data_IF_864513177424
#
_entry.id   IF_864513177424
#
_cell.length_a   1.000
_cell.length_b   1.000
_cell.length_c   1.000
_cell.angle_alpha   90.00
_cell.angle_beta   90.00
_cell.angle_gamma   90.00
#
_symmetry.space_group_name_H-M   'P 1'
#
loop_
_entity.id
_entity.type
_entity.pdbx_description
1 polymer ?
#
# COMPACT_ATOMS: atom_id res chain seq x y z
N UNK A 1 14.87 -19.66 -0.15
CA UNK A 1 13.12 -19.14 -0.06
C UNK A 1 13.10 -17.54 0.67
N UNK A 2 12.40 -16.90 0.09
CA UNK A 2 12.72 -15.46 0.69
C UNK A 2 11.15 -14.78 0.84
N UNK A 3 10.59 -14.44 2.25
CA UNK A 3 9.71 -13.29 2.44
C UNK A 3 9.85 -12.31 1.94
N UNK A 4 9.13 -11.57 1.18
CA UNK A 4 9.24 -10.24 0.71
C UNK A 4 8.08 -9.27 0.52
N UNK A 5 8.07 -8.05 0.36
CA UNK A 5 6.93 -7.46 0.04
C UNK A 5 6.94 -6.92 -1.43
N UNK A 6 5.89 -6.29 -1.88
CA UNK A 6 6.04 -5.64 -3.43
C UNK A 6 6.86 -4.01 -3.23
N UNK A 7 7.55 -3.86 -2.12
CA UNK A 7 8.32 -2.50 -2.05
C UNK A 7 9.20 -2.94 -2.77
N UNK A 8 9.92 -3.99 -2.58
CA UNK A 8 11.51 -4.88 -2.53
C UNK A 8 11.04 -5.18 -4.21
N UNK A 9 9.69 -6.06 -4.54
CA UNK A 9 9.96 -6.68 -5.51
C UNK A 9 9.26 -5.89 -6.64
N UNK A 10 8.17 -5.13 -6.86
CA UNK A 10 7.70 -3.89 -7.85
C UNK A 10 8.02 -2.39 -7.93
N UNK A 11 8.33 -2.21 -6.53
CA UNK A 11 8.68 -0.67 -6.56
C UNK A 11 9.88 -0.14 -6.78
N UNK A 12 11.18 -1.21 -5.94
CA UNK A 12 12.45 -0.41 -6.24
C UNK A 12 13.22 -0.63 -7.43
N UNK A 13 12.58 -1.72 -8.40
CA UNK A 13 13.27 -1.67 -9.40
C UNK A 13 12.78 -0.56 -10.46
N UNK A 14 11.95 0.20 -9.73
CA UNK A 14 11.64 1.95 -10.76
C UNK A 14 12.19 2.94 -10.07
N UNK A 15 12.25 2.91 -8.72
CA UNK A 15 13.08 3.96 -7.51
C UNK A 15 15.14 3.68 -7.84
N UNK A 16 15.13 2.76 -7.98
CA UNK A 16 16.45 2.44 -8.34
C UNK A 16 17.07 2.01 -9.50
N UNK A 17 18.29 3.08 -9.85
CA UNK A 17 19.10 3.12 -11.49
C UNK A 17 19.65 1.50 -11.06
N UNK A 18 20.41 0.97 -9.85
CA UNK A 18 20.51 -0.37 -10.03
C UNK A 18 20.13 -1.05 -8.42
N UNK A 19 19.00 -1.65 -8.91
CA UNK A 19 18.08 -2.34 -8.10
C UNK A 19 19.43 -3.60 -7.28
N UNK A 20 20.19 -3.83 -8.07
CA UNK A 20 21.23 -4.91 -7.88
C UNK A 20 20.22 -6.70 -7.98
N UNK A 21 19.13 -6.53 -8.72
CA UNK A 21 18.86 -7.80 -8.95
C UNK A 21 17.49 -7.92 -10.02
N UNK A 22 17.04 -9.11 -11.16
CA UNK A 22 15.55 -8.85 -11.09
C UNK A 22 14.63 -9.51 -10.93
N UNK A 23 13.53 -8.88 -10.53
CA UNK A 23 12.25 -9.38 -9.68
C UNK A 23 11.65 -10.84 -10.02
N UNK A 24 11.74 -10.32 -12.07
CA UNK A 24 11.65 -11.63 -12.75
C UNK A 24 12.09 -12.62 -12.98
N UNK A 25 13.33 -12.70 -13.14
CA UNK A 25 14.65 -13.08 -13.86
C UNK A 25 15.48 -13.94 -12.80
N UNK A 26 15.33 -13.43 -11.47
CA UNK A 26 15.90 -13.82 -10.53
C UNK A 26 15.03 -14.89 -9.58
N UNK A 27 14.04 -14.42 -9.54
CA UNK A 27 12.77 -15.27 -8.71
C UNK A 27 11.81 -15.79 -8.98
N UNK A 28 11.22 -16.90 -8.76
CA UNK A 28 9.70 -17.51 -8.99
C UNK A 28 8.90 -17.13 -7.80
N UNK A 29 7.62 -16.52 -8.05
CA UNK A 29 6.77 -15.71 -7.29
C UNK A 29 6.14 -17.22 -6.69
N UNK A 30 6.08 -18.09 -5.31
CA UNK A 30 5.76 -19.02 -4.85
C UNK A 30 4.42 -19.15 -4.05
N UNK A 31 4.00 -17.96 -3.71
CA UNK A 31 3.07 -17.43 -2.97
C UNK A 31 2.35 -16.64 -2.68
N UNK A 32 1.32 -16.51 -2.77
CA UNK A 32 0.50 -15.09 -1.85
C UNK A 32 0.03 -14.78 -0.78
N UNK A 33 0.30 -14.11 -0.07
CA UNK A 33 -0.17 -14.32 1.53
C UNK A 33 -1.44 -13.56 1.84
N UNK A 34 -0.82 -12.29 1.08
CA UNK A 34 -2.36 -11.43 1.69
C UNK A 34 -1.66 -9.87 1.54
N UNK A 35 -2.55 -8.96 1.34
CA UNK A 35 -2.24 -7.53 1.20
C UNK A 35 -3.16 -6.81 2.54
N UNK A 36 -1.89 -4.88 2.72
CA UNK A 36 -2.60 -4.40 3.66
C UNK A 36 -2.94 -3.25 3.21
N UNK A 37 -3.85 -2.71 3.09
CA UNK A 37 -4.46 -1.46 2.38
C UNK A 37 -3.96 0.07 3.53
N UNK A 38 -3.63 0.84 2.92
CA UNK A 38 -3.22 1.70 3.47
C UNK A 38 -4.94 3.45 3.70
N UNK A 39 -4.51 3.48 4.64
CA UNK A 39 -5.69 4.71 4.34
C UNK A 39 -5.49 6.38 4.50
N UNK A 40 -5.99 6.94 4.04
CA UNK A 40 -5.84 8.61 3.99
C UNK A 40 -6.71 9.19 5.14
N UNK A 41 -5.64 9.72 5.87
CA UNK A 41 -6.44 10.14 7.47
C UNK A 41 -6.21 11.86 7.80
N UNK A 42 -7.31 12.21 8.65
CA UNK A 42 -6.88 13.48 9.19
C UNK A 42 -7.13 13.95 10.70
N UNK A 43 -6.97 15.02 10.98
CA UNK A 43 -6.70 15.21 12.32
C UNK A 43 -8.55 15.22 13.04
N UNK A 44 -8.83 15.18 14.07
CA UNK A 44 -10.34 15.35 14.54
C UNK A 44 -10.76 16.72 14.42
N UNK A 45 -11.90 16.97 13.96
CA UNK A 45 -12.32 18.22 13.57
C UNK A 45 -12.13 18.75 12.99
N UNK A 46 -10.69 18.57 11.89
CA UNK A 46 -10.33 18.51 10.22
C UNK A 46 -11.64 18.54 9.82
N UNK A 47 -11.71 20.24 8.50
CA UNK A 47 -12.65 20.16 7.72
C UNK A 47 -12.43 18.84 6.47
N UNK A 48 -11.82 18.39 6.61
CA UNK A 48 -10.99 17.53 5.67
C UNK A 48 -11.80 16.17 5.92
N UNK A 49 -12.97 16.06 5.85
CA UNK A 49 -13.63 14.50 6.06
C UNK A 49 -14.31 13.70 5.27
N UNK A 50 -13.96 14.13 3.63
CA UNK A 50 -14.34 13.19 2.63
C UNK A 50 -13.41 13.30 1.56
N UNK A 51 -12.90 12.36 0.78
CA UNK A 51 -12.24 12.70 -0.47
C UNK A 51 -12.79 14.04 -1.18
N UNK A 52 -13.94 14.13 -1.48
CA UNK A 52 -14.45 15.44 -2.05
C UNK A 52 -13.87 16.59 -1.52
N UNK A 53 -14.02 16.69 -0.45
CA UNK A 53 -13.43 18.02 0.63
C UNK A 53 -11.89 18.27 0.49
N UNK A 54 -11.14 17.17 0.16
CA UNK A 54 -9.93 17.12 0.18
C UNK A 54 -9.76 17.50 -1.12
N UNK A 55 -10.05 17.30 -2.07
CA UNK A 55 -9.82 17.54 -3.83
C UNK A 55 -10.23 18.76 -3.76
N UNK A 56 -11.23 19.06 -3.46
CA UNK A 56 -11.97 20.84 -3.23
C UNK A 56 -10.86 21.45 -2.94
N UNK A 57 -10.13 21.23 -1.45
CA UNK A 57 -9.04 21.98 -1.00
C UNK A 57 -8.05 21.87 -1.80
N UNK A 58 -7.63 21.28 -2.15
CA UNK A 58 -6.51 21.01 -3.13
C UNK A 58 -6.33 21.89 -4.45
N UNK A 59 -7.51 21.54 -5.09
CA UNK A 59 -8.19 22.59 -5.87
C UNK A 59 -7.98 24.52 -6.19
N UNK A 60 -8.83 24.51 -4.76
CA UNK A 60 -8.46 26.06 -4.36
C UNK A 60 -7.16 26.65 -4.47
N UNK A 61 -6.26 25.65 -3.53
CA UNK A 61 -4.92 26.39 -3.19
C UNK A 61 -3.88 24.87 -3.71
N UNK A 62 -3.35 25.18 -4.73
CA UNK A 62 -2.76 24.23 -5.75
C UNK A 62 -1.27 24.14 -4.70
N UNK A 63 -0.64 22.62 -4.46
CA UNK A 63 0.64 22.86 -4.23
C UNK A 63 0.48 23.28 -2.63
N UNK A 64 -0.09 23.61 -1.62
CA UNK A 64 -0.71 24.07 -0.64
C UNK A 64 -0.76 22.97 0.85
N UNK A 65 -2.08 22.14 -0.06
CA UNK A 65 -2.54 20.78 1.16
C UNK A 65 -1.33 19.81 0.99
N UNK A 66 -0.92 19.65 2.25
CA UNK A 66 0.61 18.71 2.94
C UNK A 66 -0.04 17.58 2.93
N UNK A 67 0.32 16.44 2.84
CA UNK A 67 0.04 14.93 3.21
C UNK A 67 1.78 14.46 4.08
N UNK A 68 1.34 13.61 4.76
CA UNK A 68 2.54 12.62 5.59
C UNK A 68 2.50 11.52 4.74
N UNK A 69 3.92 11.21 4.83
CA UNK A 69 4.70 9.40 4.09
C UNK A 69 5.19 9.23 5.24
N UNK A 70 5.35 7.76 5.28
CA UNK A 70 6.69 6.96 5.83
C UNK A 70 8.00 7.20 5.10
N UNK A 71 8.20 8.18 3.99
CA UNK A 71 9.24 8.14 3.54
C UNK A 71 9.30 8.58 1.80
N UNK A 72 10.53 8.83 1.56
CA UNK A 72 10.29 9.03 -0.41
C UNK A 72 10.32 7.83 -0.71
N UNK A 73 9.51 7.24 -1.79
CA UNK A 73 9.43 6.24 -2.73
C UNK A 73 8.37 4.89 -1.90
N UNK A 74 8.39 5.21 -0.55
CA UNK A 74 7.67 4.45 0.22
C UNK A 74 5.71 4.45 -0.38
N UNK A 75 5.30 3.33 -0.32
CA UNK A 75 4.00 3.16 -0.89
C UNK A 75 2.54 4.38 -0.36
N UNK A 76 2.64 4.81 1.16
CA UNK A 76 2.40 6.27 1.33
C UNK A 76 2.76 7.56 0.63
N UNK A 77 3.77 7.56 0.58
CA UNK A 77 4.30 8.20 -0.81
C UNK A 77 3.44 8.34 -1.87
N UNK A 78 3.57 6.98 -2.64
CA UNK A 78 3.17 6.95 -3.83
C UNK A 78 1.96 6.96 -4.03
N UNK A 79 1.12 6.40 -2.92
CA UNK A 79 -0.39 6.70 -3.28
C UNK A 79 -1.20 8.23 -2.92
N UNK A 80 0.02 9.08 -1.91
CA UNK A 80 -0.46 10.21 -2.66
C UNK A 80 -0.49 10.95 -4.41
N UNK A 81 1.14 10.51 -4.64
CA UNK A 81 0.93 10.85 -6.34
C UNK A 81 0.15 10.33 -6.81
N UNK A 82 -0.32 8.84 -6.54
CA UNK A 82 -1.80 8.53 -7.46
C UNK A 82 -2.65 9.30 -7.42
N UNK A 83 -2.89 9.66 -5.94
CA UNK A 83 -3.96 10.68 -6.07
C UNK A 83 -4.31 11.78 -6.65
N UNK A 84 -2.97 12.59 -6.28
CA UNK A 84 -2.91 13.95 -7.28
C UNK A 84 -2.94 13.73 -8.45
N UNK A 85 -2.22 12.19 -9.31
CA UNK A 85 -2.52 12.56 -10.38
C UNK A 85 -4.31 11.90 -11.29
N UNK A 86 -5.13 11.26 -10.23
CA UNK A 86 -5.93 10.29 -10.83
C UNK A 86 -7.16 11.64 -10.63
N UNK A 87 -6.93 12.33 -9.74
CA UNK A 87 -7.75 13.35 -9.01
C UNK A 87 -7.79 15.19 -9.49
N UNK A 88 -6.76 15.06 -10.77
CA UNK A 88 -5.83 16.58 -11.14
C UNK A 88 -5.57 17.64 -10.26
N UNK A 89 -4.96 16.90 -8.88
CA UNK A 89 -4.75 18.03 -8.19
C UNK A 89 -3.17 18.03 -7.68
N UNK A 90 -2.93 19.13 -7.21
CA UNK A 90 -1.38 19.37 -6.59
C UNK A 90 -1.06 19.22 -4.98
N UNK A 91 -0.18 18.42 -4.46
CA UNK A 91 -0.36 17.79 -3.01
C UNK A 91 1.19 17.86 -2.85
N UNK A 92 1.38 18.81 -1.93
CA UNK A 92 2.70 18.97 -1.31
C UNK A 92 2.53 17.88 -0.17
N UNK A 93 4.12 16.75 -0.12
CA UNK A 93 4.48 15.43 -0.16
C UNK A 93 5.49 16.22 1.46
N UNK A 94 5.15 15.51 2.04
CA UNK A 94 6.15 15.42 3.79
C UNK A 94 6.72 14.01 3.98
N UNK A 95 7.69 13.92 3.73
CA UNK A 95 8.12 12.64 3.97
C UNK A 95 8.90 12.43 5.55
N UNK A 96 8.58 11.36 6.32
CA UNK A 96 8.93 11.22 7.62
C UNK A 96 10.05 9.82 7.56
N UNK A 97 10.38 9.62 8.63
CA UNK A 97 11.24 8.26 8.65
C UNK A 97 10.09 7.49 9.20
N UNK A 98 9.56 6.99 8.91
CA UNK A 98 8.60 5.63 9.26
C UNK A 98 7.00 6.07 9.54
N UNK A 99 6.20 5.92 9.61
CA UNK A 99 4.85 5.81 9.30
C UNK A 99 4.12 6.31 11.15
N UNK A 100 5.15 6.31 12.13
CA UNK A 100 5.15 6.75 13.23
C UNK A 100 4.90 8.33 13.73
N UNK A 101 5.73 8.77 13.16
CA UNK A 101 5.98 10.16 13.38
C UNK A 101 5.26 10.73 12.32
N UNK A 102 4.58 10.29 11.22
CA UNK A 102 3.78 10.90 10.54
C UNK A 102 2.21 10.94 11.17
N UNK A 103 1.95 9.65 11.64
CA UNK A 103 0.79 9.99 12.81
C UNK A 103 0.86 10.44 13.60
N UNK A 104 2.21 11.33 14.40
CA UNK A 104 2.03 12.05 15.52
C UNK A 104 1.34 13.22 15.14
N UNK A 105 2.64 13.65 13.89
CA UNK A 105 2.42 15.09 13.80
C UNK A 105 0.97 15.15 12.90
N UNK A 106 0.42 14.51 12.19
CA UNK A 106 -1.43 14.43 12.15
C UNK A 106 -2.08 14.53 13.21
N UNK A 107 -1.86 13.79 14.27
CA UNK A 107 -2.15 13.95 15.92
C UNK A 107 -2.23 15.50 16.22
N UNK A 108 -1.25 16.03 16.13
CA UNK A 108 -0.33 17.41 16.60
C UNK A 108 -1.06 18.22 15.54
N UNK A 109 -2.29 18.05 14.46
CA UNK A 109 -2.27 19.11 13.77
C UNK A 109 -1.43 19.59 12.85
N UNK A 110 -0.14 19.32 12.71
CA UNK A 110 1.35 19.56 12.25
C UNK A 110 1.02 19.69 10.20
N UNK A 111 0.24 18.04 10.41
CA UNK A 111 0.27 18.06 8.74
C UNK A 111 -1.11 17.70 8.91
N UNK A 112 -1.76 18.28 7.57
CA UNK A 112 -3.62 18.09 7.68
C UNK A 112 -4.02 16.78 7.22
N UNK A 113 -2.80 15.73 6.78
CA UNK A 113 -3.46 14.44 5.59
C UNK A 113 -2.28 13.67 6.10
N UNK A 114 -2.24 12.36 6.05
CA UNK A 114 -1.21 11.21 6.10
C UNK A 114 -1.76 10.11 5.52
N UNK A 115 -1.09 9.28 4.45
CA UNK A 115 -1.56 7.87 4.22
C UNK A 115 -0.30 6.83 5.23
N UNK A 116 -1.66 6.46 5.90
CA UNK A 116 -0.61 5.47 6.89
C UNK A 116 -1.25 4.27 6.72
N UNK A 117 -0.58 2.91 7.30
CA UNK A 117 -0.78 1.80 7.18
C UNK A 117 -2.42 1.64 7.93
N UNK A 118 -3.22 0.59 7.38
CA UNK A 118 -4.82 0.27 8.01
C UNK A 118 -4.48 0.20 9.49
N UNK A 119 -3.57 -0.86 9.66
CA UNK A 119 -3.03 -1.16 11.17
C UNK A 119 -2.67 -0.56 12.01
N UNK A 120 -1.75 0.37 11.46
CA UNK A 120 -1.15 1.21 12.27
C UNK A 120 -2.31 2.77 12.77
N UNK A 121 -3.49 3.02 12.10
CA UNK A 121 -4.13 4.10 11.90
C UNK A 121 -5.39 3.11 13.07
N UNK A 122 -5.51 2.37 12.92
CA UNK A 122 -6.67 1.53 13.10
C UNK A 122 -7.46 2.03 14.79
N UNK A 123 -5.95 1.91 15.78
CA UNK A 123 -6.37 2.04 16.88
C UNK A 123 -6.72 3.69 16.84
N UNK A 124 -6.18 4.69 16.08
CA UNK A 124 -6.62 6.06 16.62
C UNK A 124 -7.79 6.21 16.04
N UNK A 125 -8.28 5.54 14.58
CA UNK A 125 -9.42 5.58 14.21
C UNK A 125 -10.74 5.39 15.32
N UNK A 126 -10.31 4.15 15.98
CA UNK A 126 -11.53 3.82 16.95
C UNK A 126 -11.57 4.70 17.92
N UNK A 127 -10.05 4.99 18.51
CA UNK A 127 -10.17 6.21 19.48
C UNK A 127 -10.96 7.23 19.20
N UNK A 128 -11.35 7.70 18.09
CA UNK A 128 -11.58 9.11 17.18
C UNK A 128 -10.40 9.96 17.31
N UNK A 129 -9.79 10.26 17.06
CA UNK A 129 -8.11 10.58 17.34
C UNK A 129 -7.36 10.65 16.06
N UNK A 130 -8.42 9.75 15.37
CA UNK A 130 -7.91 10.04 13.73
C UNK A 130 -9.31 9.68 13.01
N UNK A 131 -9.45 10.73 12.23
CA UNK A 131 -10.85 10.73 11.10
C UNK A 131 -10.22 10.12 9.98
N UNK A 132 -10.65 9.20 9.36
CA UNK A 132 -10.62 8.02 8.17
C UNK A 132 -11.47 8.89 7.08
N UNK A 133 -10.56 8.96 5.83
CA UNK A 133 -11.16 9.67 4.79
C UNK A 133 -11.48 8.94 3.42
N UNK A 134 -10.30 7.80 3.56
CA UNK A 134 -10.37 6.84 2.33
C UNK A 134 -9.66 5.57 2.53
N UNK A 135 -9.57 4.59 1.85
CA UNK A 135 -9.04 3.75 2.03
C UNK A 135 -8.12 3.10 0.49
N UNK A 136 -6.61 2.63 0.43
CA UNK A 136 -6.67 2.27 -0.86
C UNK A 136 -6.82 1.00 -1.48
N UNK A 137 -7.45 0.07 -0.74
CA UNK A 137 -7.45 -1.14 -1.30
C UNK A 137 -8.61 -1.20 -2.39
N UNK A 138 -9.04 -2.06 -3.54
CA UNK A 138 -10.04 -1.82 -4.59
C UNK A 138 -11.46 -1.94 -3.79
N UNK A 139 -11.65 -2.53 -2.78
CA UNK A 139 -12.78 -3.08 -1.79
C UNK A 139 -12.35 -2.61 -0.36
N UNK A 140 -13.64 -2.00 0.31
CA UNK A 140 -13.59 -1.70 1.66
C UNK A 140 -12.79 -2.70 2.45
N UNK A 141 -12.05 -2.67 3.32
CA UNK A 141 -11.92 -3.70 4.34
C UNK A 141 -12.95 -3.59 5.21
N UNK A 142 -13.06 -5.05 5.40
CA UNK A 142 -13.45 -5.72 6.58
C UNK A 142 -13.30 -5.18 8.02
N UNK A 143 -12.10 -4.88 8.82
CA UNK A 143 -11.59 -4.35 9.60
C UNK A 143 -12.13 -2.58 9.92
N UNK A 144 -12.53 -1.65 8.93
CA UNK A 144 -13.31 -0.44 8.39
C UNK A 144 -14.28 -0.25 7.46
N UNK A 145 -15.39 -1.21 7.21
CA UNK A 145 -16.39 -1.21 6.45
C UNK A 145 -17.47 -0.11 6.22
N UNK A 146 -16.79 0.97 7.16
CA UNK A 146 -18.00 2.27 7.05
C UNK A 146 -17.05 3.33 5.71
N UNK A 147 -15.07 2.83 6.49
CA UNK A 147 -14.30 3.76 5.38
C UNK A 147 -14.33 3.51 3.61
N UNK A 148 -14.94 4.65 2.76
CA UNK A 148 -15.25 3.96 1.13
C UNK A 148 -13.74 4.30 0.43
N UNK A 149 -13.43 3.50 -0.62
CA UNK A 149 -12.39 3.57 -0.87
C UNK A 149 -11.89 4.64 -2.12
N UNK A 150 -10.55 4.89 -2.10
CA UNK A 150 -10.18 5.58 -3.26
C UNK A 150 -10.73 5.20 -4.89
N UNK A 151 -10.48 3.78 -4.75
CA UNK A 151 -11.25 3.67 -5.70
C UNK A 151 -12.93 3.60 -6.51
N UNK A 152 -13.85 4.15 -5.30
CA UNK A 152 -15.03 4.39 -5.83
C UNK A 152 -15.08 5.61 -6.28
N UNK A 153 -14.37 6.35 -5.79
CA UNK A 153 -14.14 7.67 -6.64
C UNK A 153 -13.31 7.91 -7.86
N UNK A 154 -12.28 7.30 -7.86
CA UNK A 154 -10.96 7.03 -8.65
C UNK A 154 -10.73 5.62 -9.10
N UNK A 155 -11.44 5.12 -9.96
CA UNK A 155 -11.08 3.66 -10.41
C UNK A 155 -9.58 3.18 -10.03
N UNK A 156 -8.72 3.57 -10.63
CA UNK A 156 -7.06 3.56 -10.92
C UNK A 156 -6.65 3.35 -9.58
N UNK A 157 -6.82 4.33 -8.69
CA UNK A 157 -6.54 4.51 -7.25
C UNK A 157 -6.31 3.83 -6.23
N UNK A 158 -6.00 2.68 -6.48
CA UNK A 158 -5.83 1.29 -5.40
C UNK A 158 -4.13 0.87 -5.45
N UNK A 159 -3.85 0.60 -4.34
CA UNK A 159 -2.50 0.55 -3.68
C UNK A 159 -2.43 -0.01 -2.52
N UNK A 160 -1.67 -1.31 -2.49
CA UNK A 160 -1.68 -2.02 -1.48
C UNK A 160 -0.47 -2.75 -1.22
N UNK A 161 0.07 -2.92 0.36
CA UNK A 161 1.52 -3.50 0.73
C UNK A 161 1.14 -5.07 0.47
N UNK A 162 1.02 -5.89 -0.35
CA UNK A 162 1.39 -7.13 -0.29
C UNK A 162 2.46 -8.12 -0.45
N UNK A 163 2.48 -9.18 0.47
CA UNK A 163 3.55 -9.68 1.05
C UNK A 163 3.11 -11.30 0.27
N UNK A 164 4.70 -11.47 -0.42
CA UNK A 164 4.78 -13.20 -0.74
C UNK A 164 5.81 -13.94 -0.41
N UNK A 165 5.68 -14.97 -0.72
CA UNK A 165 7.30 -15.66 -1.00
C UNK A 165 7.36 -16.24 -2.24
N UNK A 166 8.86 -16.29 -2.34
CA UNK A 166 9.72 -16.40 -3.59
C UNK A 166 10.71 -17.33 -3.36
N UNK A 167 11.14 -18.00 -4.27
CA UNK A 167 12.27 -18.82 -4.55
C UNK A 167 13.36 -18.30 -5.25
N UNK A 168 14.55 -18.78 -5.88
CA UNK A 168 15.36 -18.42 -6.63
C UNK A 168 15.07 -19.08 -7.94
N UNK A 169 15.14 -18.52 -9.19
CA UNK A 169 14.54 -19.61 -10.33
C UNK A 169 15.17 -20.50 -10.53
N UNK A 170 15.09 -21.39 -11.45
CA UNK A 170 15.92 -23.05 -11.75
C UNK A 170 15.46 -23.93 -9.98
N UNK A 171 14.85 -23.36 -8.99
CA UNK A 171 14.53 -24.34 -7.81
C UNK A 171 13.46 -25.77 -8.83
N UNK A 172 13.43 -27.20 -8.56
CA UNK A 172 13.31 -28.16 -9.00
C UNK A 172 11.70 -27.59 -8.92
N UNK A 173 11.02 -28.41 -9.78
CA UNK A 173 9.33 -28.24 -9.86
C UNK A 173 8.95 -29.22 -8.73
N UNK A 174 9.33 -30.10 -8.50
CA UNK A 174 8.93 -31.33 -7.31
C UNK A 174 8.89 -30.59 -6.10
N UNK A 175 10.04 -30.00 -5.99
CA UNK A 175 10.36 -29.06 -4.51
C UNK A 175 9.19 -27.60 -3.99
N UNK A 176 8.81 -26.81 -5.47
CA UNK A 176 8.08 -25.54 -5.74
C UNK A 176 6.77 -26.41 -4.91
N UNK A 177 6.11 -27.77 -5.73
CA UNK A 177 4.92 -28.09 -5.04
C UNK A 177 4.60 -28.18 -3.61
N UNK A 178 5.99 -28.98 -3.62
CA UNK A 178 5.91 -29.30 -2.21
C UNK A 178 5.69 -27.91 -1.13
N UNK A 179 6.26 -26.87 -1.22
CA UNK A 179 6.46 -25.39 -0.91
C UNK A 179 4.77 -24.83 -0.63
N UNK A 180 4.45 -25.05 -1.88
CA UNK A 180 2.97 -24.65 -2.37
C UNK A 180 1.83 -25.20 -1.82
N UNK A 181 1.72 -26.57 -1.55
CA UNK A 181 1.01 -27.49 -0.57
C UNK A 181 1.25 -26.99 0.70
N UNK A 182 2.42 -26.76 1.18
CA UNK A 182 3.02 -26.69 2.81
C UNK A 182 2.07 -25.19 2.83
N UNK A 183 2.26 -24.01 2.20
CA UNK A 183 2.01 -22.82 2.25
C UNK A 183 0.17 -22.63 2.27
N UNK A 184 -0.08 -23.72 1.52
CA UNK A 184 -1.98 -23.62 0.92
C UNK A 184 -2.60 -23.90 2.40
N UNK A 185 -1.90 -25.53 3.09
CA UNK A 185 -2.24 -25.95 4.34
C UNK A 185 -1.88 -25.04 5.38
N UNK A 186 -1.03 -24.46 5.87
CA UNK A 186 -0.48 -22.93 6.68
C UNK A 186 -1.46 -22.05 6.33
N UNK A 187 -1.84 -21.75 5.44
CA UNK A 187 -2.88 -20.26 5.05
C UNK A 187 -4.43 -20.69 5.30
N UNK A 188 -4.91 -21.92 5.11
CA UNK A 188 -5.82 -22.31 5.08
C UNK A 188 -6.36 -23.01 6.98
N UNK A 189 -4.90 -22.95 7.69
CA UNK A 189 -5.43 -22.59 9.18
C UNK A 189 -6.61 -21.60 9.98
N UNK A 190 -7.69 -21.62 10.54
CA UNK A 190 -8.33 -20.71 11.41
C UNK A 190 -7.09 -20.08 12.28
N UNK A 191 -6.63 -20.33 12.90
CA UNK A 191 -5.38 -20.05 13.87
C UNK A 191 -4.49 -18.75 13.14
N UNK A 192 -4.16 -19.22 11.64
CA UNK A 192 -3.52 -18.48 11.28
C UNK A 192 -3.95 -17.33 10.48
N UNK A 193 -5.01 -17.81 10.10
CA UNK A 193 -6.02 -16.43 9.27
C UNK A 193 -6.75 -15.50 10.03
N UNK A 194 -7.31 -15.87 11.64
CA UNK A 194 -7.53 -15.02 12.38
C UNK A 194 -5.96 -14.09 12.81
N UNK A 195 -5.27 -14.70 13.34
CA UNK A 195 -3.85 -13.61 13.18
C UNK A 195 -3.70 -12.97 12.67
N UNK A 196 -3.16 -13.22 11.06
CA UNK A 196 -3.28 -12.38 10.02
C UNK A 196 -4.37 -10.96 9.73
N UNK A 197 -5.70 -11.76 9.43
CA UNK A 197 -6.66 -10.69 9.91
C UNK A 197 -6.59 -9.57 10.93
N UNK A 198 -6.26 -10.18 12.15
CA UNK A 198 -6.52 -9.18 13.03
C UNK A 198 -4.79 -7.87 13.32
N UNK A 199 -3.95 -8.97 12.30
CA UNK A 199 -2.88 -7.63 12.27
C UNK A 199 -3.42 -7.20 10.83
N UNK A 200 -4.95 -6.97 10.10
CA UNK A 200 -5.27 -5.97 8.88
C UNK A 200 -4.69 -6.69 7.54
N UNK A 201 -4.21 -7.76 7.63
CA UNK A 201 -4.26 -8.46 6.08
C UNK A 201 -5.65 -8.80 5.59
N UNK A 202 -5.93 -8.85 4.39
CA UNK A 202 -6.39 -8.96 3.54
C UNK A 202 -6.11 -10.61 3.17
N UNK A 203 -6.45 -11.18 3.35
CA UNK A 203 -6.05 -12.97 2.86
C UNK A 203 -6.86 -13.23 1.53
N UNK A 204 -7.54 -12.26 0.85
CA UNK A 204 -7.89 -12.57 -0.71
C UNK A 204 -6.56 -13.24 -1.42
N UNK A 205 -6.90 -14.98 -1.64
CA UNK A 205 -5.71 -15.51 -2.71
C UNK A 205 -5.21 -15.03 -4.42
N UNK A 206 -4.43 -15.00 -4.43
CA UNK A 206 -3.96 -14.82 -5.69
C UNK A 206 -3.67 -16.59 -6.25
N UNK A 207 -4.34 -16.94 -6.83
CA UNK A 207 -3.76 -18.41 -7.81
C UNK A 207 -2.83 -18.62 -8.12
N UNK A 208 -2.43 -19.86 -8.00
CA UNK A 208 -0.90 -20.13 -8.33
C UNK A 208 -0.11 -19.99 -9.98
N UNK A 209 -1.32 -20.13 -10.49
CA UNK A 209 -0.92 -20.10 -12.26
C UNK A 209 -1.22 -18.42 -12.73
N UNK A 210 -1.55 -17.61 -11.60
CA UNK A 210 -1.77 -15.92 -11.64
C UNK A 210 -0.75 -14.87 -11.66
N UNK A 211 0.08 -15.99 -10.26
CA UNK A 211 1.05 -14.78 -9.66
C UNK A 211 2.34 -14.13 -10.54
N UNK A 212 2.77 -14.75 -11.85
CA UNK A 212 3.83 -14.14 -12.37
C UNK A 212 3.36 -12.96 -13.31
N UNK A 213 2.08 -13.26 -13.76
CA UNK A 213 1.44 -12.36 -14.37
C UNK A 213 1.27 -11.05 -13.51
N UNK A 214 0.45 -11.30 -11.98
CA UNK A 214 0.02 -10.50 -11.08
C UNK A 214 1.56 -9.90 -10.76
N UNK A 215 2.91 -10.20 -10.56
CA UNK A 215 3.59 -9.64 -10.59
C UNK A 215 4.08 -8.63 -11.38
N UNK A 216 4.39 -8.49 -12.93
CA UNK A 216 4.06 -8.11 -13.98
C UNK A 216 3.32 -6.77 -14.17
N UNK A 217 2.23 -7.44 -13.71
CA UNK A 217 0.72 -6.02 -13.63
C UNK A 217 1.37 -5.22 -11.90
N UNK A 218 2.00 -5.02 -11.20
CA UNK A 218 2.71 -5.00 -10.43
C UNK A 218 3.84 -4.29 -10.01
N UNK A 219 4.65 -4.69 -11.00
CA UNK A 219 5.57 -3.64 -11.66
C UNK A 219 5.51 -2.54 -12.64
N UNK A 220 4.57 -3.02 -13.92
CA UNK A 220 4.36 -1.76 -14.67
C UNK A 220 3.80 -0.73 -13.37
N UNK A 221 2.49 -0.77 -12.84
CA UNK A 221 1.73 -0.02 -12.63
C UNK A 221 2.83 0.40 -11.51
N UNK A 222 3.30 0.05 -10.78
CA UNK A 222 4.63 0.61 -9.91
C UNK A 222 5.57 1.77 -10.44
N UNK A 223 5.89 1.04 -11.87
CA UNK A 223 7.25 2.10 -12.56
C UNK A 223 6.28 3.05 -13.27
N UNK A 224 4.81 3.14 -13.56
CA UNK A 224 4.24 4.07 -13.77
C UNK A 224 4.54 5.73 -12.95
N UNK A 225 4.18 4.87 -11.69
CA UNK A 225 3.02 5.95 -10.54
C UNK A 225 4.74 6.45 -9.91
N UNK A 226 5.58 5.92 -10.02
CA UNK A 226 7.34 5.90 -9.55
C UNK A 226 7.22 7.32 -10.35
N UNK A 227 7.45 6.91 -11.97
CA UNK A 227 7.51 7.85 -13.09
C UNK A 227 6.77 9.49 -12.96
N UNK A 228 5.57 9.31 -12.63
CA UNK A 228 4.79 10.51 -12.08
C UNK A 228 4.76 11.20 -11.27
N UNK A 229 5.39 10.68 -9.92
CA UNK A 229 5.58 10.82 -8.43
C UNK A 229 7.07 12.25 -8.65
N UNK A 230 8.01 11.51 -9.58
CA UNK A 230 9.04 12.09 -9.75
C UNK A 230 10.38 11.56 -8.66
N UNK A 231 9.37 9.96 -7.68
CA UNK A 231 10.39 10.06 -6.56
C UNK A 231 11.50 8.74 -7.31
N UNK A 232 12.85 9.01 -6.53
CA UNK A 232 14.25 8.49 -6.62
C UNK A 232 14.96 8.10 -5.45
N UNK A 233 16.20 7.28 -5.25
CA UNK A 233 16.50 6.90 -4.33
C UNK A 233 17.73 6.14 -4.81
N UNK A 234 18.77 7.26 -4.91
CA UNK A 234 19.75 6.77 -5.85
C UNK A 234 21.28 7.43 -4.73
#
# INVERSE_FOLDING_TARGET
>A
MLLTINSAQAINPALYKNPGFDPVGDFTFLYYIGATPYVLVSPPGSPLKTLADVVAAAKKKPGELAYASAGNGTISHLLGAMLATSAGIDLQHIPYKGVAPAINDVLGGQVPLAFASLPSALTYMKAGKLQSIAISSAKRSPAAPDVPTLAETYPDCVGEVWAGLFAPTGVNPEIMKTLQAAMTKVMARPDVRERLTLQGLDLTPVATNKLAGFLNDEITKWARIVKASGARLD
#
